data_IF_198514434711
#
_entry.id   IF_198514434711
#
_cell.length_a   1.000
_cell.length_b   1.000
_cell.length_c   1.000
_cell.angle_alpha   90.00
_cell.angle_beta   90.00
_cell.angle_gamma   90.00
#
_symmetry.space_group_name_H-M   'P 1'
#
loop_
_entity.id
_entity.type
_entity.pdbx_description
1 polymer ?
#
# COMPACT_ATOMS: atom_id res chain seq x y z
N UNK A 1 13.40 19.87 -1.98
CA UNK A 1 13.00 18.60 -1.39
C UNK A 1 12.50 17.37 -1.99
N UNK A 2 13.39 16.44 -2.59
CA UNK A 2 12.66 15.37 -3.20
C UNK A 2 11.27 15.13 -3.07
N UNK A 3 10.04 14.52 -3.90
CA UNK A 3 8.77 14.37 -3.35
C UNK A 3 9.31 12.78 -3.67
N UNK A 4 8.76 12.70 -2.32
CA UNK A 4 8.61 11.22 -1.94
C UNK A 4 7.52 10.70 -1.98
N UNK A 5 7.25 9.20 -2.64
CA UNK A 5 6.23 9.04 -2.51
C UNK A 5 5.99 7.27 -1.61
N UNK A 6 5.27 6.68 -1.26
CA UNK A 6 5.55 5.14 -0.52
C UNK A 6 4.64 4.37 -1.81
N UNK A 7 5.07 3.23 -1.77
CA UNK A 7 4.56 2.12 -2.55
C UNK A 7 4.39 1.01 -1.26
N UNK A 8 3.11 0.94 -1.33
CA UNK A 8 2.84 -0.63 -0.50
C UNK A 8 3.04 -2.02 -1.73
N UNK A 9 3.69 -2.35 -0.12
CA UNK A 9 3.85 -4.23 -1.26
C UNK A 9 3.39 -5.25 -0.43
N UNK A 10 2.49 -6.47 -1.09
CA UNK A 10 2.23 -7.44 -0.55
C UNK A 10 3.45 -8.29 -0.19
N UNK A 11 3.99 -8.93 0.76
CA UNK A 11 5.33 -9.69 0.46
C UNK A 11 5.07 -11.12 -0.23
N UNK A 12 3.87 -11.85 -0.02
CA UNK A 12 3.54 -13.14 -1.01
C UNK A 12 3.47 -12.99 -1.97
N UNK A 13 3.10 -11.82 -2.98
CA UNK A 13 2.38 -11.97 -4.42
C UNK A 13 3.22 -11.19 -4.78
N UNK A 14 4.20 -10.23 -4.14
CA UNK A 14 5.26 -9.28 -4.39
C UNK A 14 3.81 -8.26 -5.41
N UNK A 15 2.93 -7.86 -5.30
CA UNK A 15 1.71 -6.55 -5.99
C UNK A 15 2.15 -5.37 -5.14
N UNK A 16 2.28 -4.61 -5.93
CA UNK A 16 2.11 -3.01 -5.68
C UNK A 16 1.18 -2.31 -5.53
N UNK A 17 0.61 -1.47 -4.77
CA UNK A 17 -0.19 -0.34 -4.66
C UNK A 17 0.45 0.89 -4.74
N UNK A 18 -0.08 1.80 -5.38
CA UNK A 18 0.29 3.15 -5.05
C UNK A 18 0.85 3.53 -6.43
N UNK A 19 1.60 4.53 -6.30
CA UNK A 19 2.41 5.07 -5.22
C UNK A 19 1.90 6.14 -4.74
N UNK A 20 1.54 6.64 -3.68
CA UNK A 20 0.53 7.52 -2.38
C UNK A 20 1.40 8.24 -2.00
N UNK A 21 0.95 9.29 -1.98
CA UNK A 21 1.09 10.82 -0.83
C UNK A 21 1.58 10.45 0.34
N UNK A 22 2.23 11.15 1.24
CA UNK A 22 2.73 11.25 2.43
C UNK A 22 1.17 11.82 2.93
N UNK A 23 1.03 10.61 4.46
CA UNK A 23 -0.07 11.28 4.57
C UNK A 23 -1.36 10.73 4.46
N UNK A 24 -1.44 9.56 3.76
CA UNK A 24 -2.08 8.85 3.00
C UNK A 24 -2.80 7.70 3.98
N UNK A 25 -3.65 7.61 4.34
CA UNK A 25 -4.29 6.70 5.58
C UNK A 25 -4.76 5.00 5.27
N UNK A 26 -3.77 4.09 5.10
CA UNK A 26 -4.15 2.95 4.51
C UNK A 26 -4.85 1.87 5.32
N UNK A 27 -5.72 1.49 5.20
CA UNK A 27 -6.32 -0.04 6.00
C UNK A 27 -5.48 -1.24 5.57
N UNK A 28 -4.58 -1.76 5.42
CA UNK A 28 -4.47 -3.29 5.32
C UNK A 28 -4.60 -4.13 5.94
N UNK A 29 -5.20 -5.29 5.22
CA UNK A 29 -5.99 -6.39 5.91
C UNK A 29 -5.17 -7.82 4.87
N UNK A 30 -4.60 -8.72 5.54
CA UNK A 30 -3.87 -9.96 5.04
C UNK A 30 -5.49 -10.71 5.07
N UNK A 31 -5.79 -11.15 3.32
CA UNK A 31 -6.48 -12.02 3.38
C UNK A 31 -5.95 -13.57 2.21
N UNK A 32 -5.51 -14.70 3.43
CA UNK A 32 -4.93 -15.68 2.76
C UNK A 32 -5.19 -16.35 1.54
N UNK A 33 -4.84 -16.19 0.66
CA UNK A 33 -5.31 -17.21 -0.80
C UNK A 33 -6.21 -15.67 -1.57
N UNK A 34 -6.77 -15.23 -1.15
CA UNK A 34 -7.54 -14.42 -2.03
C UNK A 34 -7.04 -13.57 -2.89
N UNK A 35 -7.00 -12.80 -4.17
CA UNK A 35 -6.44 -11.97 -4.92
C UNK A 35 -5.71 -10.81 -3.92
N UNK A 36 -4.93 -9.88 -4.28
CA UNK A 36 -4.65 -8.72 -3.56
C UNK A 36 -5.69 -7.83 -4.63
N UNK A 37 -6.05 -6.71 -3.48
CA UNK A 37 -7.52 -5.77 -4.01
C UNK A 37 -6.70 -4.52 -3.17
N UNK A 38 -7.16 -3.28 -3.93
CA UNK A 38 -7.12 -2.04 -3.85
C UNK A 38 -8.49 -1.40 -3.55
N UNK A 39 -9.21 -0.72 -2.84
CA UNK A 39 -10.52 -0.04 -2.86
C UNK A 39 -10.24 1.02 -2.41
N UNK A 40 -10.86 2.30 -2.97
CA UNK A 40 -11.16 3.76 -2.81
C UNK A 40 -12.40 4.14 -1.44
N UNK A 41 -11.97 4.44 -0.50
CA UNK A 41 -12.92 4.80 0.87
C UNK A 41 -13.14 5.94 0.88
N UNK A 42 -12.69 7.04 -0.10
CA UNK A 42 -13.61 8.41 -0.44
C UNK A 42 -14.39 8.76 -1.06
N UNK A 43 -15.03 9.20 -0.90
CA UNK A 43 -17.03 9.24 -1.71
C UNK A 43 -17.87 10.33 -0.64
N UNK A 44 -18.73 10.70 -1.41
CA UNK A 44 -20.29 11.08 -0.33
C UNK A 44 -20.72 10.26 0.67
N UNK A 45 -20.78 8.90 0.10
CA UNK A 45 -20.91 8.05 1.36
C UNK A 45 -20.25 7.72 2.49
N UNK A 46 -19.18 7.95 2.65
CA UNK A 46 -17.81 7.81 3.54
C UNK A 46 -18.12 8.38 4.24
N UNK A 47 -18.30 7.77 5.32
CA UNK A 47 -18.18 8.38 6.79
C UNK A 47 -16.62 8.02 6.91
N UNK A 48 -15.73 7.60 6.28
CA UNK A 48 -14.10 7.05 6.59
C UNK A 48 -13.25 8.30 6.32
N UNK A 49 -13.37 9.32 6.95
CA UNK A 49 -12.86 10.43 7.00
C UNK A 49 -11.17 9.62 7.93
N UNK A 50 -11.39 8.59 8.31
CA UNK A 50 -10.28 7.86 9.24
C UNK A 50 -8.87 7.11 7.84
N UNK A 51 -9.54 6.81 7.04
CA UNK A 51 -8.75 6.00 5.53
C UNK A 51 -9.35 6.16 4.03
N UNK A 52 -8.39 6.18 3.75
CA UNK A 52 -8.46 6.87 2.16
C UNK A 52 -8.50 5.75 1.22
N UNK A 53 -7.53 4.57 1.80
CA UNK A 53 -7.48 3.31 0.67
C UNK A 53 -7.77 2.03 1.59
N UNK A 54 -8.85 1.33 1.31
CA UNK A 54 -8.59 -0.37 2.20
C UNK A 54 -8.11 -1.26 0.98
N UNK A 55 -6.72 -2.01 1.47
CA UNK A 55 -5.99 -2.71 0.85
C UNK A 55 -6.11 -4.50 1.24
N UNK A 56 -6.54 -5.25 0.57
CA UNK A 56 -5.98 -6.45 0.71
C UNK A 56 -5.05 -7.27 0.20
N UNK A 57 -4.27 -8.23 1.27
CA UNK A 57 -2.89 -8.79 0.61
C UNK A 57 -3.08 -10.34 0.87
N UNK A 58 -1.93 -10.82 0.26
CA UNK A 58 -2.56 -12.31 0.47
C UNK A 58 -1.60 -12.59 2.07
N UNK A 59 -0.64 -11.80 2.13
CA UNK A 59 0.41 -12.01 3.44
C UNK A 59 0.61 -10.78 3.93
N UNK A 60 1.78 -10.39 4.88
CA UNK A 60 2.33 -9.26 5.09
C UNK A 60 2.44 -7.67 4.44
N UNK A 61 2.66 -7.13 4.88
CA UNK A 61 3.05 -5.76 4.25
C UNK A 61 3.96 -5.18 4.39
N UNK A 62 4.72 -5.00 3.27
CA UNK A 62 6.07 -4.27 3.15
C UNK A 62 6.29 -2.44 2.63
N UNK A 63 6.58 -1.88 2.52
CA UNK A 63 7.03 -0.48 2.08
C UNK A 63 8.12 0.05 1.72
N UNK A 64 7.96 0.51 0.22
CA UNK A 64 9.05 1.20 -0.15
C UNK A 64 8.79 2.51 -0.38
N UNK A 65 9.66 3.46 -0.39
CA UNK A 65 9.96 4.44 -0.18
C UNK A 65 10.52 4.99 -1.85
N UNK A 66 9.68 5.85 -2.38
CA UNK A 66 10.11 6.23 -4.17
C UNK A 66 10.25 7.68 -4.35
N UNK A 67 11.05 7.90 -5.52
CA UNK A 67 10.89 8.91 -5.84
C UNK A 67 10.35 8.62 -7.67
N UNK A 68 9.27 9.47 -8.17
CA UNK A 68 8.57 9.74 -9.63
C UNK A 68 10.11 9.84 -10.37
N UNK A 69 9.94 9.06 -11.43
CA UNK A 69 11.05 9.32 -12.01
C UNK A 69 10.40 11.01 -13.56
N UNK A 70 11.07 11.88 -13.01
CA UNK A 70 11.04 12.83 -14.20
C UNK A 70 10.32 12.58 -15.34
N UNK A 71 9.67 12.86 -16.24
CA UNK A 71 8.68 12.20 -17.74
C UNK A 71 9.01 10.67 -18.05
N UNK A 72 9.47 9.55 -17.12
CA UNK A 72 8.69 8.39 -17.26
C UNK A 72 7.84 8.07 -16.61
N UNK A 73 6.77 7.16 -16.68
CA UNK A 73 5.77 6.55 -16.07
C UNK A 73 6.59 5.46 -14.84
N UNK A 74 7.36 5.75 -14.22
CA UNK A 74 7.69 4.40 -13.03
C UNK A 74 8.74 5.95 -12.04
N UNK A 75 9.17 4.94 -10.62
CA UNK A 75 9.91 5.36 -9.53
C UNK A 75 10.98 4.72 -9.60
N UNK A 76 12.21 5.43 -9.03
CA UNK A 76 13.15 4.81 -8.59
C UNK A 76 12.88 4.56 -7.02
N UNK A 77 13.33 3.29 -6.81
CA UNK A 77 13.50 2.75 -4.89
C UNK A 77 14.35 3.83 -4.18
N UNK A 78 14.35 4.24 -3.19
CA UNK A 78 15.26 5.06 -2.37
C UNK A 78 15.59 4.08 -1.30
N UNK A 79 14.52 3.77 -0.62
CA UNK A 79 14.85 2.82 0.15
C UNK A 79 13.79 2.04 0.11
N UNK A 80 13.97 0.09 0.19
CA UNK A 80 13.08 -0.58 0.69
C UNK A 80 13.12 -0.87 1.74
N UNK A 81 12.12 -0.58 2.87
CA UNK A 81 11.27 -0.85 3.91
C UNK A 81 11.30 -2.65 3.91
N UNK A 82 12.44 -3.58 4.32
CA UNK A 82 13.07 -5.09 4.51
C UNK A 82 12.04 -5.09 5.62
N UNK A 83 11.00 -4.73 6.41
CA UNK A 83 10.52 -4.84 7.66
C UNK A 83 9.30 -5.61 7.56
N UNK A 84 8.69 -6.50 7.20
CA UNK A 84 7.61 -7.19 6.48
C UNK A 84 6.57 -6.73 7.91
N UNK A 85 5.62 -5.61 7.93
CA UNK A 85 5.27 -5.21 9.00
C UNK A 85 3.80 -6.51 8.83
N UNK A 86 4.28 -7.35 10.21
CA UNK A 86 3.53 -8.54 10.17
C UNK A 86 1.53 -8.16 10.46
N UNK A 87 1.16 -8.89 9.76
CA UNK A 87 -0.37 -8.40 9.63
C UNK A 87 -0.83 -9.75 10.07
N UNK A 88 -2.09 -9.65 11.15
CA UNK A 88 -2.19 -10.74 11.60
C UNK A 88 -3.41 -11.83 10.46
N UNK A 89 -3.22 -13.01 10.56
CA UNK A 89 -4.27 -13.46 9.58
C UNK A 89 -5.65 -13.27 10.03
N UNK A 90 -6.80 -13.34 9.04
CA UNK A 90 -8.16 -13.44 9.72
C UNK A 90 -8.40 -14.48 10.37
N UNK A 91 -9.45 -14.56 11.75
CA UNK A 91 -9.83 -14.71 12.53
C UNK A 91 -10.31 -16.21 11.81
N UNK A 92 -10.53 -17.23 12.79
CA UNK A 92 -10.95 -18.59 11.75
C UNK A 92 -12.07 -18.55 12.12
#
# INVERSE_FOLDING_TARGET
MPDYKILVVDCESAEEFGPFEDGTRIKYTEANGANPSIKSMTGENSKADAVDFHIKGKGDMCLKLVIPNDGNNGYTVVDGCGCCCPVPPPPK
#
